data_IF_713409362172
#
_entry.id   IF_713409362172
#
_cell.length_a   1.000
_cell.length_b   1.000
_cell.length_c   1.000
_cell.angle_alpha   90.00
_cell.angle_beta   90.00
_cell.angle_gamma   90.00
#
_symmetry.space_group_name_H-M   'P 1'
#
loop_
_entity.id
_entity.type
_entity.pdbx_description
1 polymer ?
#
# COMPACT_ATOMS: atom_id res chain seq x y z
N UNK A 1 -12.16 4.43 -0.41
CA UNK A 1 -10.90 3.71 0.18
C UNK A 1 -9.92 3.58 -1.16
N UNK A 2 -8.90 4.33 -1.42
CA UNK A 2 -8.03 4.55 -2.38
C UNK A 2 -6.63 3.62 -2.61
N UNK A 3 -6.40 3.17 -1.60
CA UNK A 3 -5.14 2.29 -1.77
C UNK A 3 -5.19 0.82 -2.60
N UNK A 4 -4.39 0.43 -3.47
CA UNK A 4 -4.55 -0.25 -4.50
C UNK A 4 -4.39 -1.42 -3.58
N UNK A 5 -3.96 -1.71 -2.49
CA UNK A 5 -3.53 -2.98 -0.98
C UNK A 5 -2.44 -3.62 -1.90
N UNK A 6 -1.45 -3.27 -3.22
CA UNK A 6 -0.78 -4.15 -3.82
C UNK A 6 0.84 -4.31 -2.66
N UNK A 7 1.40 -5.27 -2.42
CA UNK A 7 1.84 -5.75 -1.84
C UNK A 7 3.50 -6.08 -2.94
N UNK A 8 4.37 -5.45 -3.11
CA UNK A 8 5.85 -5.69 -3.75
C UNK A 8 6.60 -6.03 -2.69
N UNK A 9 7.66 -6.96 -2.60
CA UNK A 9 8.90 -6.61 -2.32
C UNK A 9 9.93 -5.86 -2.56
N UNK A 10 9.96 -5.33 -3.87
CA UNK A 10 11.01 -4.53 -4.63
C UNK A 10 10.29 -2.83 -4.84
N UNK A 11 11.39 -2.18 -4.44
CA UNK A 11 11.31 -0.92 -4.72
C UNK A 11 11.70 -0.72 -6.35
N UNK A 12 10.93 -0.39 -7.50
CA UNK A 12 11.26 -0.70 -8.87
C UNK A 12 11.92 0.31 -9.56
N UNK A 13 12.36 1.70 -8.48
CA UNK A 13 13.09 2.62 -9.36
C UNK A 13 14.07 2.64 -9.36
N UNK A 14 15.03 1.88 -8.38
CA UNK A 14 16.25 1.24 -8.02
C UNK A 14 15.96 0.02 -8.05
N UNK A 15 15.49 -0.98 -8.22
CA UNK A 15 15.32 -2.17 -7.96
C UNK A 15 15.80 -2.67 -6.07
N UNK A 16 15.76 -2.30 -5.03
CA UNK A 16 15.68 -2.21 -4.32
C UNK A 16 14.62 -3.30 -3.12
N UNK A 17 15.30 -4.34 -2.54
CA UNK A 17 14.48 -4.27 -1.17
C UNK A 17 13.78 -3.50 -0.30
N UNK A 18 12.38 -3.89 -0.22
CA UNK A 18 11.91 -3.13 0.99
C UNK A 18 12.33 -3.62 2.36
N UNK A 19 11.96 -1.95 3.05
CA UNK A 19 12.58 -2.04 4.50
C UNK A 19 11.93 -3.15 5.05
N UNK A 20 13.14 -4.30 5.50
CA UNK A 20 12.80 -5.38 6.28
C UNK A 20 12.28 -6.12 5.81
N UNK A 21 12.14 -6.50 4.06
CA UNK A 21 11.09 -7.40 3.44
C UNK A 21 11.59 -8.54 3.50
N UNK A 22 12.52 -9.34 4.16
CA UNK A 22 12.73 -10.53 4.03
C UNK A 22 12.13 -11.19 5.84
N UNK A 23 12.32 -10.09 6.48
CA UNK A 23 10.98 -10.06 7.99
C UNK A 23 9.62 -9.86 7.39
N UNK A 24 9.48 -9.61 6.85
CA UNK A 24 7.91 -8.83 6.27
C UNK A 24 7.13 -9.92 5.75
N UNK A 25 8.17 -10.57 4.49
CA UNK A 25 6.66 -11.00 3.94
C UNK A 25 6.28 -12.47 4.29
N UNK A 26 7.42 -13.26 4.86
CA UNK A 26 6.65 -14.23 5.95
C UNK A 26 5.55 -14.18 6.58
N UNK A 27 5.58 -12.95 7.75
CA UNK A 27 4.77 -12.53 8.66
C UNK A 27 3.31 -12.22 8.37
N UNK A 28 3.62 -11.52 6.76
CA UNK A 28 2.29 -11.04 6.53
C UNK A 28 1.17 -11.88 6.33
N UNK A 29 2.02 -12.88 5.39
CA UNK A 29 0.98 -14.07 4.87
C UNK A 29 0.51 -15.23 6.45
N UNK A 30 1.35 -15.18 6.95
CA UNK A 30 0.53 -15.82 7.90
C UNK A 30 -0.29 -14.72 8.73
N UNK A 31 -0.69 -13.29 9.22
CA UNK A 31 -1.05 -12.45 9.46
C UNK A 31 -2.38 -12.64 9.02
N UNK A 32 -2.03 -12.48 7.51
CA UNK A 32 -3.64 -12.22 6.61
C UNK A 32 -4.44 -13.41 6.52
N UNK A 33 -3.71 -14.74 6.35
CA UNK A 33 -4.51 -16.17 7.09
C UNK A 33 -5.05 -15.84 8.23
N UNK A 34 -4.28 -15.40 9.23
CA UNK A 34 -5.56 -15.61 10.09
C UNK A 34 -6.31 -14.51 10.45
N UNK A 35 -6.27 -13.49 10.30
CA UNK A 35 -7.53 -12.89 9.91
C UNK A 35 -8.57 -13.13 9.02
N UNK A 36 -8.40 -13.42 7.95
CA UNK A 36 -9.26 -13.86 6.96
C UNK A 36 -10.14 -15.48 7.60
N UNK A 37 -9.77 -16.18 8.88
CA UNK A 37 -10.05 -17.30 9.49
C UNK A 37 -11.09 -16.83 10.69
N UNK A 38 -10.38 -15.47 11.32
CA UNK A 38 -11.26 -15.07 11.97
C UNK A 38 -11.83 -14.13 11.81
N UNK A 39 -11.92 -13.02 11.10
CA UNK A 39 -13.04 -12.40 10.14
C UNK A 39 -13.97 -13.15 9.24
N UNK A 40 -14.36 -14.37 8.81
CA UNK A 40 -14.74 -15.15 8.21
C UNK A 40 -14.44 -14.68 6.37
N UNK A 41 -13.53 -14.26 6.02
CA UNK A 41 -13.60 -12.96 5.09
C UNK A 41 -12.36 -13.33 3.91
N UNK A 42 -12.62 -13.00 2.89
CA UNK A 42 -11.31 -12.87 2.03
C UNK A 42 -10.90 -11.88 1.37
N UNK A 43 -9.36 -11.40 1.20
CA UNK A 43 -9.48 -9.92 1.54
C UNK A 43 -7.74 -10.29 1.25
N UNK A 44 -7.07 -11.03 1.01
CA UNK A 44 -5.34 -11.71 1.01
C UNK A 44 -5.72 -12.32 -0.39
N UNK A 45 -5.16 -11.54 -1.47
CA UNK A 45 -4.90 -12.41 -2.85
C UNK A 45 -3.56 -12.41 -3.40
N UNK A 46 -2.74 -13.73 -3.36
CA UNK A 46 -1.88 -13.78 -3.85
C UNK A 46 -1.81 -13.09 -5.65
N UNK A 47 -0.57 -12.79 -6.17
CA UNK A 47 -0.82 -12.45 -7.58
C UNK A 47 0.25 -12.27 -8.32
N UNK A 48 1.00 -12.71 -9.56
CA UNK A 48 1.62 -12.40 -10.12
C UNK A 48 1.96 -10.82 -9.95
N UNK A 49 3.49 -10.32 -10.20
CA UNK A 49 3.35 -9.12 -10.58
C UNK A 49 4.68 -8.76 -11.16
N UNK A 50 4.71 -8.46 -12.61
CA UNK A 50 5.34 -8.08 -13.88
C UNK A 50 5.61 -6.81 -13.61
N UNK A 51 6.87 -6.45 -13.64
CA UNK A 51 7.50 -5.02 -14.08
C UNK A 51 8.10 -4.99 -15.51
N UNK A 52 7.73 -4.34 -16.64
CA UNK A 52 7.97 -4.06 -17.72
C UNK A 52 9.04 -3.11 -17.69
N UNK A 53 10.10 -3.20 -18.46
CA UNK A 53 11.31 -2.45 -18.03
C UNK A 53 11.26 -1.45 -18.73
N UNK A 54 11.65 0.15 -18.65
CA UNK A 54 11.55 1.21 -18.95
C UNK A 54 12.55 1.60 -19.60
N UNK A 55 13.71 0.72 -19.92
CA UNK A 55 15.55 1.15 -20.97
C UNK A 55 16.10 -0.44 -20.21
N UNK A 56 16.82 -0.96 -21.85
CA UNK A 56 18.30 -1.67 -20.97
C UNK A 56 18.96 -1.69 -20.39
N UNK A 57 19.32 -0.40 -19.28
CA UNK A 57 19.62 -0.32 -18.70
C UNK A 57 19.14 -0.90 -17.17
N UNK A 58 17.84 -0.82 -17.48
CA UNK A 58 16.63 -1.30 -15.83
C UNK A 58 16.78 -2.94 -16.13
N UNK A 59 16.74 -3.23 -17.44
CA UNK A 59 16.77 -4.74 -18.17
C UNK A 59 18.29 -5.22 -17.08
N UNK A 60 19.23 -4.73 -17.51
CA UNK A 60 20.61 -4.84 -16.95
C UNK A 60 20.64 -5.25 -15.59
N UNK A 61 20.08 -3.87 -15.18
CA UNK A 61 20.58 -4.15 -13.69
C UNK A 61 19.14 -5.31 -12.81
N UNK A 62 18.68 -5.35 -13.23
CA UNK A 62 18.00 -6.89 -13.02
C UNK A 62 18.49 -7.61 -13.65
N UNK A 63 18.73 -8.47 -14.51
CA UNK A 63 19.29 -9.42 -14.87
C UNK A 63 20.88 -9.43 -13.19
N UNK A 64 21.34 -8.25 -13.60
CA UNK A 64 22.68 -8.81 -12.37
C UNK A 64 21.82 -8.60 -11.10
N UNK A 65 21.02 -8.55 -10.55
CA UNK A 65 20.53 -8.43 -9.19
C UNK A 65 19.43 -9.63 -9.14
N UNK A 66 19.04 -10.57 -10.13
CA UNK A 66 18.05 -11.60 -9.84
C UNK A 66 19.01 -12.92 -9.60
N UNK A 67 20.40 -13.03 -9.81
CA UNK A 67 21.44 -13.88 -9.49
C UNK A 67 21.86 -13.75 -8.17
N UNK A 68 21.53 -12.56 -7.30
CA UNK A 68 22.49 -12.58 -5.86
C UNK A 68 21.71 -13.07 -5.25
N UNK A 69 22.10 -14.13 -4.04
CA UNK A 69 20.94 -14.62 -2.99
C UNK A 69 20.42 -13.92 -2.05
N UNK A 70 20.65 -12.63 -2.07
CA UNK A 70 19.71 -11.63 -0.72
C UNK A 70 18.58 -11.06 -1.72
N UNK A 71 18.18 -11.48 -3.39
CA UNK A 71 16.89 -11.05 -4.03
C UNK A 71 16.38 -12.74 -4.85
N UNK A 72 17.56 -13.49 -4.38
CA UNK A 72 16.77 -14.84 -5.14
C UNK A 72 15.10 -14.99 -4.48
N UNK A 73 14.57 -14.44 -3.62
CA UNK A 73 13.94 -15.00 -2.86
C UNK A 73 12.58 -14.15 -3.26
N UNK A 74 12.62 -13.21 -4.02
CA UNK A 74 11.67 -12.38 -4.54
C UNK A 74 11.69 -11.76 -6.14
N UNK A 75 12.53 -12.03 -6.68
CA UNK A 75 12.59 -12.47 -8.38
C UNK A 75 12.72 -13.55 -8.66
N UNK A 76 11.65 -13.70 -9.84
CA UNK A 76 12.23 -14.94 -10.75
C UNK A 76 13.59 -14.58 -11.91
N UNK A 77 14.18 -15.19 -12.51
CA UNK A 77 14.75 -15.17 -13.49
C UNK A 77 14.23 -15.01 -14.98
N UNK A 78 14.59 -14.25 -15.44
CA UNK A 78 14.25 -13.93 -17.13
C UNK A 78 14.45 -15.26 -17.44
N UNK A 79 13.30 -15.53 -18.82
CA UNK A 79 12.62 -16.46 -19.67
C UNK A 79 12.58 -15.61 -20.62
N UNK A 80 12.89 -16.53 -21.91
CA UNK A 80 12.35 -16.27 -23.39
C UNK A 80 11.02 -15.90 -23.14
N UNK A 81 9.95 -16.73 -22.44
CA UNK A 81 8.73 -15.71 -21.99
C UNK A 81 8.23 -14.29 -21.65
N UNK A 82 9.25 -14.07 -20.69
CA UNK A 82 9.54 -12.33 -20.22
C UNK A 82 9.92 -11.90 -20.85
N UNK A 83 10.79 -12.02 -21.95
CA UNK A 83 11.49 -11.30 -23.23
C UNK A 83 10.58 -10.92 -23.92
N UNK A 84 9.76 -11.97 -24.72
CA UNK A 84 9.02 -11.81 -25.65
C UNK A 84 7.51 -11.80 -25.08
N UNK A 85 7.33 -11.32 -24.07
CA UNK A 85 6.01 -10.93 -23.51
C UNK A 85 5.37 -9.93 -24.47
N UNK A 86 4.09 -10.03 -25.03
CA UNK A 86 3.10 -9.67 -26.08
C UNK A 86 1.94 -9.22 -25.16
N UNK A 87 1.49 -9.45 -24.50
CA UNK A 87 0.24 -8.74 -23.82
C UNK A 87 0.16 -7.43 -23.39
N UNK A 88 0.92 -6.96 -23.07
CA UNK A 88 1.09 -5.44 -23.11
C UNK A 88 2.48 -4.88 -23.42
N UNK A 89 2.49 -3.55 -23.68
CA UNK A 89 3.25 -2.97 -24.69
C UNK A 89 4.86 -3.40 -23.83
N UNK A 90 5.57 -3.90 -24.01
CA UNK A 90 7.00 -4.43 -23.99
C UNK A 90 8.13 -4.09 -24.96
N UNK A 91 8.74 -2.98 -24.95
CA UNK A 91 9.99 -2.99 -25.85
C UNK A 91 11.46 -3.53 -25.07
N UNK A 92 11.46 -3.53 -23.82
CA UNK A 92 12.62 -3.72 -23.50
C UNK A 92 12.80 -5.16 -22.93
N UNK A 93 11.24 -6.15 -22.57
CA UNK A 93 11.24 -7.14 -21.61
C UNK A 93 10.50 -7.03 -20.57
N UNK A 94 10.68 -7.67 -19.82
CA UNK A 94 9.84 -7.98 -18.44
C UNK A 94 10.85 -8.77 -17.39
N UNK A 95 10.24 -8.69 -16.10
CA UNK A 95 10.99 -9.23 -15.08
C UNK A 95 9.93 -9.76 -13.74
N UNK A 96 9.53 -10.93 -13.38
CA UNK A 96 8.53 -11.63 -12.34
C UNK A 96 8.82 -11.01 -11.30
N UNK A 97 8.43 -10.77 -10.44
CA UNK A 97 8.63 -10.80 -8.86
C UNK A 97 7.82 -11.97 -8.30
N UNK A 98 8.81 -12.71 -7.21
CA UNK A 98 8.18 -13.77 -6.45
C UNK A 98 7.41 -13.12 -5.20
N UNK A 99 6.28 -13.35 -4.73
CA UNK A 99 5.40 -13.02 -3.53
C UNK A 99 4.90 -11.95 -3.92
N UNK A 100 4.47 -11.34 -4.83
CA UNK A 100 3.53 -10.95 -5.11
C UNK A 100 1.90 -11.17 -4.40
N UNK A 101 1.50 -10.02 -4.10
CA UNK A 101 0.17 -10.10 -3.57
C UNK A 101 -0.60 -8.73 -3.56
N UNK A 102 -2.05 -8.47 -3.29
CA UNK A 102 -2.71 -7.53 -2.97
C UNK A 102 -3.75 -7.60 -1.73
N UNK A 103 -3.97 -6.64 -1.19
CA UNK A 103 -5.14 -7.12 0.13
C UNK A 103 -6.62 -6.04 -0.55
N UNK A 104 -7.67 -6.46 -0.64
CA UNK A 104 -8.65 -5.67 -0.71
C UNK A 104 -8.65 -4.70 0.26
N UNK A 105 -8.63 -4.03 0.51
CA UNK A 105 -8.35 -2.46 1.58
C UNK A 105 -10.13 -2.87 2.17
N UNK A 106 -11.08 -2.52 1.13
CA UNK A 106 -12.17 -2.39 1.01
C UNK A 106 -13.29 -4.02 1.99
N UNK A 107 -13.10 -4.95 1.73
CA UNK A 107 -13.51 -5.54 2.27
C UNK A 107 -12.45 -6.25 3.93
N UNK A 108 -10.86 -6.20 3.52
CA UNK A 108 -10.17 -6.11 4.82
C UNK A 108 -11.10 -4.86 5.96
N UNK A 109 -11.17 -3.78 5.56
CA UNK A 109 -11.31 -2.21 6.80
C UNK A 109 -12.88 -2.84 7.09
N UNK A 110 -13.67 -3.83 6.96
CA UNK A 110 -15.20 -3.90 6.81
C UNK A 110 -15.11 -4.88 7.52
N UNK A 111 -14.21 -6.07 7.26
CA UNK A 111 -13.79 -7.38 8.07
C UNK A 111 -13.67 -6.96 9.91
N UNK A 112 -12.29 -5.95 9.50
CA UNK A 112 -11.73 -5.67 10.39
C UNK A 112 -12.62 -5.10 11.81
N UNK A 113 -13.38 -4.27 11.06
CA UNK A 113 -14.47 -3.38 11.72
C UNK A 113 -15.22 -4.24 12.66
N UNK A 114 -15.93 -4.68 11.66
CA UNK A 114 -16.92 -6.03 12.18
C UNK A 114 -16.16 -6.79 13.35
N UNK A 115 -14.48 -7.32 13.61
CA UNK A 115 -14.40 -8.07 14.29
C UNK A 115 -13.92 -7.32 15.40
N UNK A 116 -13.06 -5.90 15.48
CA UNK A 116 -12.81 -4.90 16.53
C UNK A 116 -14.36 -4.77 17.39
N UNK A 117 -15.62 -4.22 16.60
CA UNK A 117 -16.41 -4.22 17.23
C UNK A 117 -17.37 -5.14 18.23
N UNK A 118 -16.81 -6.68 17.69
CA UNK A 118 -17.26 -7.89 18.72
C UNK A 118 -15.97 -7.88 19.88
N UNK A 119 -14.76 -7.69 19.64
CA UNK A 119 -14.02 -7.93 20.42
C UNK A 119 -13.27 -7.14 21.47
N UNK A 120 -13.31 -5.46 20.80
CA UNK A 120 -13.49 -4.06 21.85
C UNK A 120 -14.69 -3.60 21.85
N UNK A 121 -14.62 -1.91 22.40
CA UNK A 121 -15.36 -0.89 22.12
C UNK A 121 -15.03 -0.07 21.39
N UNK A 122 -15.18 -0.03 20.02
CA UNK A 122 -15.37 1.01 18.98
C UNK A 122 -16.34 2.09 19.25
N UNK A 123 -15.65 2.80 19.16
CA UNK A 123 -16.41 4.53 18.90
C UNK A 123 -16.14 5.32 17.72
N UNK A 124 -17.14 5.76 17.55
CA UNK A 124 -17.17 6.08 15.76
C UNK A 124 -17.26 7.96 16.40
N UNK A 125 -16.43 8.68 16.66
CA UNK A 125 -16.20 9.73 17.24
C UNK A 125 -15.42 10.57 16.74
N UNK A 126 -15.05 11.98 16.83
CA UNK A 126 -13.81 13.05 17.16
C UNK A 126 -13.13 12.53 17.99
N UNK A 127 -12.12 12.31 18.30
CA UNK A 127 -11.48 12.63 19.50
C UNK A 127 -10.91 14.23 19.79
N UNK A 128 -11.62 14.99 20.51
CA UNK A 128 -10.69 16.21 20.66
C UNK A 128 -9.59 16.06 21.50
N UNK A 129 -8.15 16.76 20.96
CA UNK A 129 -7.02 16.36 21.89
C UNK A 129 -7.34 16.93 23.38
N UNK A 130 -8.24 17.96 24.04
CA UNK A 130 -8.49 18.40 24.86
C UNK A 130 -9.04 17.45 26.06
N UNK A 131 -9.81 16.69 25.40
CA UNK A 131 -10.48 15.54 26.35
C UNK A 131 -9.56 14.45 27.19
N UNK A 132 -8.57 14.58 26.42
CA UNK A 132 -7.32 13.48 26.65
C UNK A 132 -6.73 13.75 27.49
N UNK A 133 -6.87 13.99 28.75
CA UNK A 133 -6.05 13.79 30.09
C UNK A 133 -5.14 12.80 30.78
N UNK A 134 -3.49 12.67 30.32
CA UNK A 134 -3.09 12.05 31.20
C UNK A 134 -3.32 10.19 30.84
N UNK A 135 -4.11 9.97 29.87
CA UNK A 135 -4.89 9.01 29.34
C UNK A 135 -6.48 8.71 29.85
N UNK A 136 -6.85 9.67 30.60
CA UNK A 136 -8.22 9.52 30.86
C UNK A 136 -8.70 10.04 29.52
N UNK A 137 -10.32 9.17 28.88
CA UNK A 137 -11.34 9.57 28.34
C UNK A 137 -12.47 9.22 28.41
N UNK A 138 -13.34 9.87 28.60
CA UNK A 138 -15.30 9.30 28.58
C UNK A 138 -14.88 8.88 29.83
N UNK A 139 -14.04 9.60 31.21
CA UNK A 139 -15.03 8.83 32.46
C UNK A 139 -13.76 7.67 33.00
N UNK A 140 -13.07 6.98 31.68
CA UNK A 140 -12.40 5.79 31.84
C UNK A 140 -10.47 6.41 31.73
N UNK A 141 -10.29 5.47 32.09
CA UNK A 141 -8.46 5.18 32.55
C UNK A 141 -7.56 4.17 31.32
N UNK A 142 -7.20 4.69 30.54
CA UNK A 142 -6.21 4.00 29.58
C UNK A 142 -4.78 4.01 29.87
N UNK A 143 -4.20 2.88 29.81
CA UNK A 143 -2.86 2.86 30.52
C UNK A 143 -1.88 3.04 29.69
N UNK A 144 -2.61 3.43 27.85
CA UNK A 144 -1.30 3.44 26.96
C UNK A 144 -2.52 3.95 26.02
N UNK A 145 -2.03 5.01 25.03
CA UNK A 145 -2.85 5.88 24.24
C UNK A 145 -2.13 5.34 23.31
N UNK A 146 -2.36 5.11 21.80
CA UNK A 146 -1.28 4.59 20.73
C UNK A 146 -2.14 5.45 19.43
N UNK A 147 -1.43 6.92 18.76
CA UNK A 147 -2.37 7.35 17.71
C UNK A 147 -1.43 6.54 16.56
N UNK A 148 -2.89 6.81 15.82
CA UNK A 148 -3.13 5.93 14.21
C UNK A 148 -3.70 6.52 13.23
N UNK A 149 -3.46 8.00 13.40
CA UNK A 149 -4.07 9.26 12.83
C UNK A 149 -3.86 9.24 11.17
N UNK A 150 -2.71 8.71 10.63
CA UNK A 150 -2.43 8.92 9.55
C UNK A 150 -1.85 10.12 8.66
N UNK A 151 -2.58 10.70 7.69
CA UNK A 151 -1.76 11.94 7.53
C UNK A 151 -2.66 13.40 8.41
N UNK A 152 -3.61 12.92 9.20
CA UNK A 152 -4.10 14.04 10.18
C UNK A 152 -3.10 13.95 11.50
N UNK A 153 -2.35 13.07 12.01
CA UNK A 153 -1.25 12.97 13.22
C UNK A 153 0.01 14.12 12.61
N UNK A 154 -0.28 15.13 12.01
CA UNK A 154 0.75 16.14 11.44
C UNK A 154 -0.50 17.51 12.34
N UNK A 155 -1.78 17.28 13.14
CA UNK A 155 -1.96 17.89 13.46
C UNK A 155 -2.28 17.65 15.39
N UNK A 156 -1.61 16.64 15.41
CA UNK A 156 -1.53 16.19 16.78
C UNK A 156 -0.36 17.16 17.49
N UNK A 157 -0.90 17.21 18.77
CA UNK A 157 -0.26 18.03 19.74
C UNK A 157 1.35 17.23 20.53
N UNK A 158 1.34 16.68 20.62
CA UNK A 158 2.32 15.83 21.10
C UNK A 158 3.65 14.82 20.04
N UNK A 159 2.77 14.94 18.69
CA UNK A 159 3.77 14.13 17.78
C UNK A 159 3.53 14.74 16.21
N UNK A 160 2.67 16.09 16.68
CA UNK A 160 2.88 16.95 15.39
C UNK A 160 4.16 17.43 14.63
N UNK A 161 5.30 17.52 15.49
CA UNK A 161 6.37 18.08 14.88
C UNK A 161 7.58 16.93 14.53
N UNK A 162 6.68 16.07 14.39
CA UNK A 162 7.72 14.97 13.73
C UNK A 162 7.51 14.79 11.99
N UNK A 163 8.27 14.24 11.37
CA UNK A 163 8.79 14.86 10.51
C UNK A 163 7.76 14.20 8.93
N UNK A 164 6.95 14.36 9.67
CA UNK A 164 5.27 14.07 8.64
C UNK A 164 4.84 14.79 7.72
N UNK A 165 4.95 14.54 6.47
CA UNK A 165 4.43 15.23 5.16
C UNK A 165 3.24 14.51 4.76
N UNK A 166 2.08 14.88 4.04
CA UNK A 166 1.03 15.11 3.23
C UNK A 166 1.53 15.16 2.01
N UNK A 167 0.87 13.29 1.76
CA UNK A 167 0.92 13.67 -0.22
C UNK A 167 -0.08 13.14 -0.71
N UNK A 168 -1.05 13.79 -1.69
CA UNK A 168 -2.08 13.49 -2.40
C UNK A 168 -1.45 12.82 -3.66
N UNK A 169 -2.75 11.66 -3.82
CA UNK A 169 -2.77 10.47 -5.14
C UNK A 169 -4.05 10.66 -5.11
N UNK A 170 -4.15 10.04 -6.12
CA UNK A 170 -5.22 9.80 -7.30
C UNK A 170 -4.82 8.66 -8.04
N UNK A 171 -6.15 7.67 -7.85
CA UNK A 171 -6.30 6.52 -8.60
C UNK A 171 -7.20 6.33 -9.68
N UNK A 172 -7.33 5.67 -10.66
CA UNK A 172 -8.28 5.53 -11.60
C UNK A 172 -9.21 3.94 -11.45
N UNK A 173 -10.32 3.67 -11.64
CA UNK A 173 -10.87 2.51 -11.62
C UNK A 173 -11.71 1.91 -13.35
N UNK A 174 -10.71 1.59 -14.08
CA UNK A 174 -11.09 1.58 -15.70
C UNK A 174 -11.55 -0.05 -15.51
N UNK A 175 -12.06 -0.05 -17.09
CA UNK A 175 -12.54 -1.45 -17.64
C UNK A 175 -11.85 -1.79 -18.64
N UNK A 176 -11.37 -2.49 -19.06
CA UNK A 176 -10.99 -3.08 -20.35
C UNK A 176 -11.03 -3.96 -20.45
N UNK A 177 -11.35 -4.45 -21.92
CA UNK A 177 -11.12 -5.95 -22.57
C UNK A 177 -9.66 -5.83 -23.74
N UNK A 178 -8.71 -6.99 -22.59
CA UNK A 178 -7.65 -7.25 -23.55
C UNK A 178 -6.65 -6.44 -22.97
N UNK A 179 -6.59 -6.62 -21.51
CA UNK A 179 -5.98 -6.49 -20.34
C UNK A 179 -5.33 -7.61 -19.64
N UNK A 180 -4.51 -8.00 -19.22
CA UNK A 180 -4.30 -9.48 -18.36
C UNK A 180 -4.66 -9.48 -17.07
N UNK A 181 -5.88 -10.32 -16.33
CA UNK A 181 -6.27 -10.38 -15.18
C UNK A 181 -5.87 -11.09 -14.52
N UNK A 182 -4.77 -12.11 -14.43
CA UNK A 182 -3.69 -13.03 -13.90
C UNK A 182 -2.65 -12.65 -13.44
N UNK A 183 -1.94 -11.15 -13.54
CA UNK A 183 -1.26 -10.82 -13.36
C UNK A 183 -1.38 -8.78 -13.38
N UNK A 184 -0.46 -8.19 -12.45
CA UNK A 184 -0.51 -6.73 -12.24
C UNK A 184 0.95 -6.65 -12.93
N UNK A 185 0.58 -5.67 -13.94
CA UNK A 185 2.15 -4.68 -14.41
C UNK A 185 2.16 -3.65 -14.03
N UNK A 186 3.21 -3.63 -14.37
CA UNK A 186 4.23 -2.28 -13.61
C UNK A 186 5.10 -1.78 -14.42
N UNK A 187 4.74 -0.37 -14.98
CA UNK A 187 6.01 0.58 -15.18
C UNK A 187 5.48 2.00 -15.53
N UNK A 188 5.71 2.99 -14.45
CA UNK A 188 5.41 4.53 -14.34
C UNK A 188 4.30 4.50 -13.41
N UNK A 189 3.71 3.64 -14.06
CA UNK A 189 2.35 3.49 -13.20
C UNK A 189 2.10 1.91 -12.90
N UNK A 190 0.73 1.73 -12.17
CA UNK A 190 0.77 -0.16 -12.12
C UNK A 190 -0.96 -0.39 -12.66
N UNK A 191 -1.23 -1.62 -13.42
CA UNK A 191 -2.81 -1.54 -13.47
C UNK A 191 -2.63 -3.08 -12.68
N UNK A 192 -3.47 -2.78 -11.84
CA UNK A 192 -3.96 -4.21 -10.94
C UNK A 192 -5.08 -4.77 -11.13
N UNK A 193 -5.43 -6.09 -11.61
CA UNK A 193 -6.96 -6.31 -12.28
C UNK A 193 -7.55 -6.81 -10.60
N UNK A 194 -9.28 -6.12 -10.43
CA UNK A 194 -10.05 -6.30 -9.94
C UNK A 194 -11.15 -7.74 -9.69
N UNK A 195 -10.54 -8.37 -11.66
CA UNK A 195 -11.88 -9.18 -11.63
C UNK A 195 -12.95 -8.41 -12.55
N UNK A 196 -13.62 -9.26 -13.63
CA UNK A 196 -14.52 -8.90 -14.27
C UNK A 196 -14.07 -7.50 -14.95
N UNK A 197 -12.91 -8.05 -15.67
CA UNK A 197 -12.16 -6.80 -16.44
C UNK A 197 -12.12 -5.53 -16.30
N UNK A 198 -12.07 -5.40 -14.81
CA UNK A 198 -11.92 -4.17 -14.03
C UNK A 198 -10.54 -4.24 -13.63
N UNK A 199 -9.89 -2.88 -13.45
CA UNK A 199 -8.66 -2.62 -13.17
C UNK A 199 -8.24 -1.88 -11.94
N UNK A 200 -7.22 -1.62 -11.31
CA UNK A 200 -7.02 0.01 -10.07
C UNK A 200 -5.98 0.46 -11.44
N UNK A 201 -5.54 1.74 -11.44
CA UNK A 201 -4.50 2.34 -12.42
C UNK A 201 -4.32 3.01 -11.65
N UNK A 202 -2.83 3.26 -11.24
CA UNK A 202 -2.10 4.56 -10.06
C UNK A 202 -0.66 4.56 -10.37
N UNK A 203 -0.42 5.84 -9.03
CA UNK A 203 -1.52 6.67 -9.46
C UNK A 203 -0.44 8.05 -9.58
N UNK A 204 -1.06 8.94 -9.57
CA UNK A 204 -0.64 10.76 -9.40
C UNK A 204 0.38 10.38 -7.95
N UNK A 205 0.84 11.93 -8.13
CA UNK A 205 1.95 11.83 -6.65
C UNK A 205 2.32 13.77 -6.62
N UNK A 206 1.54 14.11 -5.58
CA UNK A 206 1.46 15.47 -5.25
C UNK A 206 1.98 16.01 -4.04
N UNK A 207 2.69 16.48 -3.58
CA UNK A 207 2.85 17.17 -2.45
C UNK A 207 2.23 18.58 -2.21
N UNK A 208 2.18 18.64 -0.63
CA UNK A 208 1.71 19.62 -0.07
C UNK A 208 0.12 19.87 -0.41
N UNK A 209 -0.56 19.07 -0.66
CA UNK A 209 -2.03 18.92 -1.00
C UNK A 209 -3.00 17.83 -0.09
N UNK A 210 -3.59 18.39 0.07
CA UNK A 210 -4.71 18.12 1.35
C UNK A 210 -5.70 17.96 0.65
N UNK A 211 -6.10 18.05 -0.18
CA UNK A 211 -7.61 18.50 -1.24
C UNK A 211 -8.00 16.73 -1.45
N UNK A 212 -8.85 16.29 -1.29
CA UNK A 212 -9.45 14.94 -1.32
C UNK A 212 -10.20 14.84 -2.50
N UNK A 213 -10.27 15.74 -3.27
CA UNK A 213 -10.84 16.22 -4.99
C UNK A 213 -10.45 15.29 -5.82
N UNK A 214 -10.76 14.76 -6.86
CA UNK A 214 -10.29 14.49 -7.65
C UNK A 214 -10.36 15.18 -8.93
N UNK A 215 -8.94 15.26 -9.60
CA UNK A 215 -8.76 16.28 -10.49
C UNK A 215 -8.65 15.99 -12.24
N UNK A 216 -9.03 16.31 -13.08
CA UNK A 216 -9.21 16.20 -14.53
C UNK A 216 -7.87 15.75 -14.74
N UNK A 217 -7.00 16.73 -14.23
CA UNK A 217 -5.07 16.44 -14.47
C UNK A 217 -4.44 15.34 -13.96
N UNK A 218 -5.45 14.88 -12.60
CA UNK A 218 -4.87 13.51 -12.28
C UNK A 218 -5.58 12.20 -13.32
N UNK A 219 -6.60 12.39 -13.70
CA UNK A 219 -6.89 11.63 -14.28
C UNK A 219 -6.27 11.49 -15.97
N UNK A 220 -5.95 12.45 -16.72
CA UNK A 220 -5.52 12.88 -17.96
C UNK A 220 -3.54 11.98 -17.71
N UNK A 221 -2.85 12.28 -16.42
CA UNK A 221 -1.58 11.83 -15.77
C UNK A 221 -1.45 10.34 -15.83
N UNK A 222 -2.83 9.73 -15.29
CA UNK A 222 -3.10 8.38 -15.01
C UNK A 222 -2.92 7.52 -16.36
N UNK A 223 -4.20 8.27 -17.20
CA UNK A 223 -3.97 7.81 -18.58
C UNK A 223 -2.86 7.56 -19.72
N UNK A 224 -2.30 9.05 -19.86
CA UNK A 224 -0.72 8.76 -20.39
C UNK A 224 0.09 7.98 -19.59
N UNK A 225 0.21 7.56 -17.98
CA UNK A 225 1.26 6.81 -17.70
C UNK A 225 0.47 4.91 -18.06
N UNK A 226 -0.77 5.18 -18.51
CA UNK A 226 -1.47 4.00 -18.53
C UNK A 226 -1.11 3.16 -20.19
N UNK A 227 -1.45 4.67 -21.04
CA UNK A 227 -0.83 4.05 -22.52
C UNK A 227 0.21 3.68 -23.12
N UNK A 228 1.19 3.88 -21.72
CA UNK A 228 2.81 2.90 -21.98
C UNK A 228 2.63 1.86 -21.95
N UNK A 229 1.72 1.22 -21.52
CA UNK A 229 1.25 0.10 -21.21
C UNK A 229 0.95 -0.93 -21.73
N UNK A 230 -0.31 -0.26 -22.04
CA UNK A 230 -1.53 -0.90 -23.45
C UNK A 230 -1.73 0.02 -24.34
N UNK A 231 -2.16 -0.85 -25.42
CA UNK A 231 -3.24 -0.19 -26.44
C UNK A 231 -4.48 -0.50 -26.52
N UNK A 232 -5.35 -1.76 -25.05
CA UNK A 232 -6.04 -1.85 -25.31
C UNK A 232 -7.10 -0.25 -25.20
N UNK A 233 -8.51 -0.77 -25.49
CA UNK A 233 -9.63 0.29 -25.22
C UNK A 233 -9.82 0.33 -23.67
N UNK A 234 -9.86 1.43 -22.88
CA UNK A 234 -9.81 2.03 -21.41
C UNK A 234 -10.93 3.07 -21.62
N UNK A 235 -12.03 2.35 -20.44
CA UNK A 235 -13.18 3.16 -19.94
C UNK A 235 -13.45 3.08 -18.62
N UNK A 236 -12.96 4.91 -18.23
CA UNK A 236 -12.94 5.32 -16.83
C UNK A 236 -14.51 4.89 -16.42
N UNK A 237 -14.15 4.15 -14.82
CA UNK A 237 -15.25 3.77 -14.52
C UNK A 237 -15.73 4.88 -13.11
N UNK A 238 -14.29 4.92 -12.30
CA UNK A 238 -14.60 6.00 -11.09
C UNK A 238 -12.85 6.38 -11.35
N UNK A 239 -13.02 7.50 -10.63
CA UNK A 239 -11.62 8.24 -9.73
C UNK A 239 -11.95 8.66 -8.26
N UNK A 240 -10.58 8.08 -8.00
CA UNK A 240 -10.57 8.44 -6.28
C UNK A 240 -9.45 8.78 -5.89
N UNK A 241 -9.16 9.62 -4.87
CA UNK A 241 -7.96 11.08 -4.39
C UNK A 241 -8.01 10.79 -2.73
N UNK A 242 -6.66 10.53 -2.14
CA UNK A 242 -6.32 10.63 -0.91
C UNK A 242 -5.25 10.70 -0.45
N UNK A 243 -4.85 11.42 0.95
CA UNK A 243 -3.19 11.56 1.14
C UNK A 243 -2.77 10.52 2.13
N UNK A 244 -1.81 10.17 1.59
CA UNK A 244 -0.95 9.78 2.40
C UNK A 244 0.16 10.04 3.06
N UNK A 245 -0.23 9.80 4.35
CA UNK A 245 0.88 9.85 5.27
C UNK A 245 2.61 9.61 4.86
N UNK A 246 3.74 10.12 4.72
CA UNK A 246 4.66 10.27 4.15
C UNK A 246 5.79 10.92 4.92
N UNK A 247 7.19 9.91 5.17
CA UNK A 247 8.52 10.59 5.56
C UNK A 247 9.70 10.25 5.16
N UNK A 248 10.42 11.31 5.38
CA UNK A 248 11.39 11.53 3.91
C UNK A 248 12.16 9.74 3.73
N UNK A 249 12.51 9.00 5.11
CA UNK A 249 13.16 8.29 5.06
C UNK A 249 12.79 7.00 5.00
N UNK A 250 11.44 6.96 4.84
CA UNK A 250 9.79 6.12 4.37
C UNK A 250 9.77 5.05 4.93
N UNK A 251 10.22 5.08 6.50
CA UNK A 251 9.78 4.17 7.52
C UNK A 251 8.52 4.60 8.83
N UNK A 252 8.09 3.29 8.98
CA UNK A 252 7.20 3.77 10.15
C UNK A 252 7.61 5.08 11.04
N UNK A 253 6.66 5.87 11.52
CA UNK A 253 6.94 6.33 12.81
C UNK A 253 6.19 5.74 13.73
N UNK A 254 7.08 4.89 14.57
CA UNK A 254 6.91 4.08 16.25
C UNK A 254 7.87 4.56 16.82
N UNK A 255 6.76 4.94 18.38
CA UNK A 255 7.15 4.97 19.34
C UNK A 255 6.78 5.93 20.04
N UNK A 256 7.73 5.74 21.43
CA UNK A 256 6.59 6.65 22.82
C UNK A 256 7.36 8.22 22.94
N UNK A 257 6.37 9.09 23.77
CA UNK A 257 6.49 10.24 23.74
C UNK A 257 7.73 10.36 24.85
N UNK A 258 8.10 11.18 24.82
CA UNK A 258 9.59 11.82 25.56
C UNK A 258 9.18 12.00 26.93
N UNK A 259 8.16 12.49 27.15
CA UNK A 259 7.57 13.37 28.68
C UNK A 259 5.94 12.36 28.71
N UNK A 260 5.07 12.18 28.05
CA UNK A 260 4.12 11.36 28.36
C UNK A 260 4.49 10.08 28.08
N UNK A 261 4.78 9.18 28.75
CA UNK A 261 5.07 7.88 28.68
C UNK A 261 4.38 6.66 28.06
N UNK A 262 2.97 6.94 28.61
CA UNK A 262 1.78 6.22 28.32
C UNK A 262 1.40 6.75 26.55
N UNK A 263 1.65 7.73 26.01
CA UNK A 263 1.71 8.26 24.72
C UNK A 263 2.53 7.50 23.25
N UNK A 264 1.84 7.06 22.48
CA UNK A 264 2.85 5.84 21.56
C UNK A 264 2.29 6.86 19.84
N UNK A 265 2.95 6.49 19.13
CA UNK A 265 3.00 6.77 17.45
C UNK A 265 2.70 5.51 16.90
N UNK A 266 1.92 5.47 16.01
CA UNK A 266 2.33 4.45 15.15
C UNK A 266 1.25 5.10 13.53
N UNK A 267 2.28 5.28 12.91
CA UNK A 267 2.24 6.39 11.83
C UNK A 267 3.01 6.01 10.58
N UNK A 268 2.56 6.16 9.66
CA UNK A 268 3.73 6.65 8.18
C UNK A 268 3.58 4.78 7.72
N UNK A 269 2.80 4.26 7.70
CA UNK A 269 3.38 2.39 7.05
C UNK A 269 2.99 2.40 5.87
N UNK A 270 3.32 3.22 5.05
CA UNK A 270 3.34 3.44 3.20
C UNK A 270 4.26 2.30 2.59
N UNK A 271 5.39 1.89 3.54
CA UNK A 271 6.24 0.92 3.27
C UNK A 271 6.01 -0.60 3.96
N UNK A 272 5.55 -0.05 5.03
CA UNK A 272 5.39 -1.45 5.38
C UNK A 272 4.02 -2.15 4.95
N UNK A 273 4.00 -2.54 4.14
CA UNK A 273 3.15 -3.31 3.38
C UNK A 273 1.63 -3.15 4.26
N UNK A 274 0.83 -2.00 4.27
CA UNK A 274 -0.34 -1.69 4.82
C UNK A 274 -0.82 -2.40 5.87
N UNK A 275 0.37 -2.87 6.73
CA UNK A 275 -0.29 -3.25 7.85
C UNK A 275 -0.49 -2.25 8.97
N UNK A 276 -1.58 -1.53 8.93
CA UNK A 276 -2.67 -1.31 9.88
C UNK A 276 -2.64 -1.79 11.01
N UNK A 277 -1.92 -3.15 11.10
CA UNK A 277 -2.42 -4.29 12.09
C UNK A 277 -1.14 -5.03 13.21
N UNK A 278 -0.14 -4.24 13.44
CA UNK A 278 0.77 -4.96 14.44
C UNK A 278 0.52 -3.86 16.06
N UNK A 279 -0.96 -3.14 15.66
CA UNK A 279 -1.64 -2.74 17.13
C UNK A 279 -1.93 -3.45 17.96
N UNK A 280 -2.41 -4.60 17.06
CA UNK A 280 -3.70 -5.72 17.51
C UNK A 280 -2.69 -6.67 18.48
N UNK A 281 -1.50 -7.18 17.83
CA UNK A 281 -0.54 -8.21 18.35
C UNK A 281 -0.12 -7.79 19.52
N UNK A 282 0.29 -6.99 20.17
CA UNK A 282 0.70 -6.71 21.29
C UNK A 282 -0.40 -6.27 22.83
N UNK A 283 -1.51 -5.98 22.29
CA UNK A 283 -2.79 -6.37 23.15
C UNK A 283 -2.77 -7.16 23.63
N UNK A 284 -1.98 -7.70 24.68
CA UNK A 284 -2.27 -8.95 25.39
C UNK A 284 -3.74 -7.91 26.95
N UNK A 285 -4.86 -8.65 26.71
CA UNK A 285 -6.14 -8.72 27.21
C UNK A 285 -5.59 -9.27 28.90
#
# INVERSE_FOLDING_TARGET
IIAAGMITPLVFRRITKGWRVDDFIPALQDFYREMETATESTFFHPIQIRRLFSSEEEKGLWIKKQVREDFKNFMHQITDEDENYDRTLNPFGSGRLKNGAYVDPSVFLSAMRKWVSKNATLLVEKLNYSDLDGGNFNDRHYSDVIFCEGYQGKENPWFGNLPLNQTKGETLTIESEGIPEDESVNRKCFILPLGNQQFKVGSTYEWHTTSLHTTAKGRETILEKAAHLTHAPIKVIDQAAGIRPTVEDRRPLIGTHKEKKNYHIFNDLKYIYKTTLYVFQNMAF
#
